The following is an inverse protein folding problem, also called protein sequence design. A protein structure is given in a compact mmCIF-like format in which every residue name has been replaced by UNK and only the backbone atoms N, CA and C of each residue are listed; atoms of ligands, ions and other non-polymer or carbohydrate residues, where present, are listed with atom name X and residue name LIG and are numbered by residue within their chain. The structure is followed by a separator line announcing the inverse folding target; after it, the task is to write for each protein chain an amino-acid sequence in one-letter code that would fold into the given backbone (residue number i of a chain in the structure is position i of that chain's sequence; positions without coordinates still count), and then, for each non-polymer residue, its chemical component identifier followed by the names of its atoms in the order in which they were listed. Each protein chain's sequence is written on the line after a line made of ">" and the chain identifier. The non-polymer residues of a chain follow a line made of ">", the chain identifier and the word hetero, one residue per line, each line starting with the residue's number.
data_IF_029740770841
#
_entry.id   IF_029740770841
#
_cell.length_a   1.000
_cell.length_b   1.000
_cell.length_c   1.000
_cell.angle_alpha   90.00
_cell.angle_beta   90.00
_cell.angle_gamma   90.00
#
_symmetry.space_group_name_H-M   'P 1'
#
loop_
_entity.id
_entity.type
_entity.pdbx_description
1 polymer ?
#
# COMPACT_ATOMS: atom_id res chain seq x y z
N UNK A 1 -5.80 -13.35 12.51
CA UNK A 1 -6.47 -12.32 12.24
C UNK A 1 -8.04 -12.43 11.89
N UNK A 2 -8.99 -11.75 12.29
CA UNK A 2 -10.43 -11.88 11.88
C UNK A 2 -10.66 -11.51 10.11
N UNK A 3 -11.26 -12.48 9.65
CA UNK A 3 -12.17 -12.36 8.38
C UNK A 3 -12.49 -11.02 8.08
N UNK A 4 -13.12 -10.52 8.92
CA UNK A 4 -13.93 -9.10 9.16
C UNK A 4 -12.98 -8.14 8.80
N UNK A 5 -11.95 -7.79 9.26
CA UNK A 5 -10.71 -6.73 9.36
C UNK A 5 -10.22 -6.90 7.26
N UNK A 6 -9.80 -8.10 7.22
CA UNK A 6 -9.78 -8.81 5.70
C UNK A 6 -10.93 -7.98 4.82
N UNK A 7 -11.90 -8.01 4.51
CA UNK A 7 -12.78 -8.00 3.68
C UNK A 7 -12.97 -6.40 4.14
N UNK A 8 -12.81 -5.26 5.35
CA UNK A 8 -12.72 -4.41 5.47
C UNK A 8 -11.44 -3.46 4.84
N UNK A 9 -10.56 -3.74 4.97
CA UNK A 9 -9.46 -2.89 4.06
C UNK A 9 -9.59 -3.41 2.55
N UNK A 10 -10.15 -5.03 2.00
CA UNK A 10 -10.09 -5.06 0.38
C UNK A 10 -11.26 -4.27 0.30
N UNK A 11 -12.20 -3.69 0.68
CA UNK A 11 -13.22 -2.54 0.32
C UNK A 11 -12.57 -1.64 0.45
N UNK A 12 -11.66 -0.90 1.09
CA UNK A 12 -11.06 0.41 1.28
C UNK A 12 -10.22 0.45 0.43
N UNK A 13 -9.35 -0.72 -0.34
CA UNK A 13 -8.54 -0.47 -1.23
C UNK A 13 -8.90 -0.36 -2.92
N UNK A 14 -10.47 -0.37 -2.90
CA UNK A 14 -11.24 -0.40 -3.84
C UNK A 14 -11.78 1.13 -3.91
N UNK A 15 -11.59 2.25 -2.89
CA UNK A 15 -11.85 3.23 -2.70
C UNK A 15 -10.56 4.41 -3.33
N UNK A 16 -9.17 3.27 -3.49
CA UNK A 16 -7.82 4.37 -3.78
C UNK A 16 -8.11 4.40 -5.79
N UNK A 17 -8.59 5.63 -6.17
CA UNK A 17 -8.62 5.78 -7.16
C UNK A 17 -7.29 5.14 -8.45
N UNK A 18 -6.28 5.83 -7.61
CA UNK A 18 -4.35 5.67 -8.05
C UNK A 18 -4.02 4.01 -7.77
N UNK A 19 -5.20 3.33 -7.12
CA UNK A 19 -4.71 2.20 -7.07
C UNK A 19 -5.41 0.85 -8.15
N UNK A 20 -6.29 1.30 -8.75
CA UNK A 20 -7.27 0.84 -9.83
C UNK A 20 -6.66 -0.15 -10.65
N UNK A 21 -5.65 0.42 -11.32
CA UNK A 21 -4.75 -0.47 -12.01
C UNK A 21 -3.81 -1.44 -11.62
N UNK A 22 -3.54 -1.15 -10.28
CA UNK A 22 -2.66 -2.15 -10.19
C UNK A 22 -3.33 -3.13 -9.35
N UNK A 23 -4.69 -2.91 -8.60
CA UNK A 23 -5.82 -4.07 -8.30
C UNK A 23 -6.29 -5.13 -9.58
N UNK A 24 -6.24 -4.21 -10.60
CA UNK A 24 -6.30 -5.32 -11.87
C UNK A 24 -5.36 -5.94 -12.44
N UNK A 25 -4.06 -5.78 -12.25
CA UNK A 25 -3.17 -6.55 -13.04
C UNK A 25 -2.85 -7.72 -11.81
N UNK A 26 -3.23 -7.95 -10.71
CA UNK A 26 -3.51 -8.75 -9.18
C UNK A 26 -4.52 -10.09 -9.33
N UNK A 27 -4.02 -11.37 -9.14
CA UNK A 27 -4.94 -12.41 -8.77
C UNK A 27 -5.61 -11.61 -7.42
N UNK A 28 -6.67 -12.39 -7.47
CA UNK A 28 -7.45 -11.87 -5.66
C UNK A 28 -7.00 -12.28 -4.87
N UNK A 29 -6.51 -13.92 -4.90
CA UNK A 29 -5.52 -14.73 -4.02
C UNK A 29 -4.06 -13.84 -3.47
N UNK A 30 -3.46 -13.53 -4.40
CA UNK A 30 -2.37 -12.44 -4.37
C UNK A 30 -2.88 -10.90 -2.72
N UNK A 31 -3.75 -10.39 -3.95
CA UNK A 31 -4.61 -9.21 -3.12
C UNK A 31 -4.90 -9.52 -1.76
N UNK A 32 -5.30 -10.79 -1.02
CA UNK A 32 -6.08 -11.31 0.01
C UNK A 32 -4.93 -11.75 0.42
N UNK A 33 -3.57 -12.36 0.44
CA UNK A 33 -2.34 -12.41 1.40
C UNK A 33 -1.66 -11.09 1.34
N UNK A 34 -1.30 -10.01 0.40
CA UNK A 34 -0.75 -8.94 0.87
C UNK A 34 -1.68 -7.94 1.69
N UNK A 35 -2.76 -7.92 1.72
CA UNK A 35 -3.72 -7.57 2.87
C UNK A 35 -3.80 -8.36 4.67
N UNK A 36 -3.10 -9.80 4.31
CA UNK A 36 -3.26 -10.24 5.23
C UNK A 36 -1.51 -9.83 5.71
N UNK A 37 -0.43 -9.69 5.38
CA UNK A 37 0.47 -9.15 5.68
C UNK A 37 0.54 -8.08 6.12
N UNK A 38 0.04 -7.10 5.39
CA UNK A 38 -0.77 -5.82 5.86
C UNK A 38 -1.30 -5.66 7.36
N UNK A 39 -2.02 -6.77 7.58
CA UNK A 39 -2.91 -6.04 8.80
C UNK A 39 -1.68 -6.72 10.00
N UNK A 40 -0.98 -7.85 10.00
CA UNK A 40 -0.34 -8.92 10.38
C UNK A 40 1.06 -7.53 10.61
N UNK A 41 1.48 -6.98 9.69
CA UNK A 41 2.85 -5.69 10.20
C UNK A 41 2.21 -4.51 11.07
N UNK A 42 0.99 -3.82 11.19
CA UNK A 42 0.36 -3.12 11.08
C UNK A 42 0.18 -3.70 12.75
N UNK A 43 -0.78 -4.90 13.13
CA UNK A 43 -0.57 -4.96 14.47
C UNK A 43 0.29 -5.26 15.66
N UNK A 44 2.18 -5.45 14.59
CA UNK A 44 3.27 -5.58 15.05
C UNK A 44 3.41 -4.09 15.15
N UNK A 45 3.34 -3.39 14.63
CA UNK A 45 3.75 -1.96 14.50
C UNK A 45 3.02 -0.90 16.18
N UNK A 46 1.86 -1.81 16.47
CA UNK A 46 0.99 -1.24 17.33
C UNK A 46 -0.25 -0.41 17.19
N UNK A 47 -0.68 -1.03 15.83
CA UNK A 47 -2.06 -0.56 16.01
C UNK A 47 -2.70 -1.03 16.42
N UNK A 48 -4.03 -0.46 17.13
CA UNK A 48 -5.27 -1.47 17.95
C UNK A 48 -6.12 -1.61 16.71
N UNK A 49 -7.64 -2.90 17.43
CA UNK A 49 -8.71 -2.60 16.14
C UNK A 49 -9.64 -1.02 15.95
N UNK A 50 -9.45 -0.75 16.43
CA UNK A 50 -9.52 0.72 16.59
C UNK A 50 -8.65 1.44 15.57
N UNK A 51 -7.48 1.48 14.66
CA UNK A 51 -7.38 1.95 13.75
C UNK A 51 -6.38 0.85 12.97
N UNK A 52 -6.14 -0.58 13.05
CA UNK A 52 -5.42 -1.28 12.16
C UNK A 52 -6.07 -1.56 10.91
N UNK A 53 -7.60 -1.41 10.69
CA UNK A 53 -7.89 -1.59 9.17
C UNK A 53 -7.03 -0.39 8.33
N UNK A 54 -7.55 1.02 9.05
CA UNK A 54 -6.98 1.89 8.44
C UNK A 54 -5.30 1.88 8.25
N UNK A 55 -4.00 1.67 8.91
CA UNK A 55 -2.82 1.31 8.80
C UNK A 55 -2.68 -0.10 7.97
N UNK A 56 -3.10 -0.79 7.92
CA UNK A 56 -3.27 -1.90 7.09
C UNK A 56 -4.07 -1.86 5.78
N UNK A 57 -4.77 -1.04 5.68
CA UNK A 57 -5.27 -0.48 4.05
C UNK A 57 -4.24 0.03 3.48
N UNK A 58 -3.56 1.41 4.11
CA UNK A 58 -2.32 2.06 3.51
C UNK A 58 -1.01 0.91 2.72
N UNK A 59 -0.97 -0.15 3.95
CA UNK A 59 0.47 -0.79 3.92
C UNK A 59 -0.15 -1.77 2.73
N UNK A 60 -1.51 -2.31 2.57
CA UNK A 60 -1.73 -2.81 1.15
C UNK A 60 -1.73 -2.57 0.37
N UNK A 61 -1.96 -1.22 0.13
CA UNK A 61 -2.29 -0.34 -1.16
C UNK A 61 -0.99 -0.10 -1.62
N UNK A 62 0.18 -0.40 -0.91
CA UNK A 62 1.57 0.28 -0.94
C UNK A 62 2.22 -1.22 -1.50
N UNK A 63 1.95 -2.37 -0.71
CA UNK A 63 2.32 -3.51 -1.90
C UNK A 63 1.63 -3.82 -2.72
N UNK A 64 0.53 -3.93 -3.00
CA UNK A 64 -0.14 -4.49 -4.10
C UNK A 64 0.28 -3.20 -5.77
N UNK A 65 0.69 -2.49 -5.45
CA UNK A 65 1.28 -1.30 -6.30
C UNK A 65 2.73 -1.94 -6.86
N UNK A 66 3.51 -2.01 -5.45
CA UNK A 66 4.91 -2.98 -5.51
C UNK A 66 4.75 -4.13 -6.60
N UNK A 67 4.17 -4.73 -6.03
CA UNK A 67 3.83 -6.40 -6.92
C UNK A 67 3.28 -6.33 -8.50
N UNK A 68 2.16 -5.23 -8.49
CA UNK A 68 1.47 -4.81 -9.97
C UNK A 68 2.61 -4.58 -10.58
N UNK A 69 3.68 -3.41 -10.11
CA UNK A 69 5.19 -3.22 -11.10
C UNK A 69 5.94 -4.21 -11.79
N UNK A 70 5.66 -5.27 -11.32
CA UNK A 70 7.01 -6.20 -11.42
C UNK A 70 6.81 -6.85 -13.00
N UNK A 71 6.01 -5.88 -14.36
CA UNK A 71 6.23 -6.35 -15.31
C UNK A 71 6.96 -5.32 -16.39
N UNK A 72 8.28 -4.39 -15.67
CA UNK A 72 9.03 -3.67 -15.95
C UNK A 72 10.59 -4.31 -16.10
N UNK A 73 10.22 -5.96 -16.25
CA UNK A 73 11.91 -6.41 -16.35
C UNK A 73 12.08 -6.70 -18.13
N UNK A 74 11.25 -6.29 -18.86
CA UNK A 74 11.75 -6.59 -19.92
C UNK A 74 11.59 -4.77 -21.27
N UNK A 75 12.96 -4.36 -21.43
CA UNK A 75 12.86 -3.14 -22.27
C UNK A 75 13.41 -2.13 -22.40
N UNK A 76 15.05 -1.58 -22.25
CA UNK A 76 15.70 -1.33 -23.04
C UNK A 76 17.31 -0.46 -22.16
N UNK A 77 17.84 -2.09 -22.57
CA UNK A 77 19.19 -1.18 -23.26
C UNK A 77 19.21 -0.16 -24.76
N UNK A 78 19.03 1.26 -24.17
CA UNK A 78 19.43 2.05 -25.70
C UNK A 78 20.01 3.49 -24.55
N UNK A 79 21.22 3.18 -24.62
CA UNK A 79 22.36 3.55 -24.65
C UNK A 79 21.73 5.00 -25.56
N UNK A 80 21.60 6.05 -25.13
CA UNK A 80 22.28 7.08 -25.79
C UNK A 80 21.43 8.61 -25.90
N UNK A 81 21.93 9.77 -24.26
CA UNK A 81 21.32 10.89 -24.68
C UNK A 81 20.14 11.25 -23.73
N UNK A 82 20.39 11.84 -22.34
CA UNK A 82 19.24 12.69 -21.66
C UNK A 82 18.50 12.49 -21.81
N UNK A 83 17.47 11.45 -21.00
CA UNK A 83 16.26 11.68 -20.22
C UNK A 83 16.09 11.45 -18.58
N UNK A 84 16.18 12.73 -17.50
CA UNK A 84 16.39 11.94 -16.34
C UNK A 84 14.46 11.97 -16.08
N UNK A 85 14.24 11.24 -16.42
CA UNK A 85 12.55 10.63 -16.28
C UNK A 85 13.10 10.04 -14.73
N UNK A 86 12.02 10.92 -13.67
CA UNK A 86 12.20 10.60 -12.39
C UNK A 86 10.89 9.87 -12.58
N UNK A 87 11.41 8.38 -12.22
CA UNK A 87 10.50 7.34 -12.13
C UNK A 87 9.29 8.14 -10.68
N UNK A 88 8.20 8.72 -11.83
CA UNK A 88 7.18 9.16 -11.07
C UNK A 88 6.38 7.62 -10.61
N UNK A 89 6.61 7.53 -9.25
CA UNK A 89 6.14 5.90 -8.35
C UNK A 89 4.73 5.84 -8.40
N UNK A 90 3.92 6.85 -8.98
CA UNK A 90 2.49 6.54 -8.90
C UNK A 90 1.84 6.56 -7.85
N UNK A 91 1.32 7.19 -6.81
CA UNK A 91 0.46 7.01 -5.52
C UNK A 91 1.68 5.90 -4.73
N UNK A 92 2.56 4.90 -4.89
CA UNK A 92 2.86 3.76 -4.43
C UNK A 92 3.83 4.50 -2.90
N UNK A 93 4.79 5.73 -3.25
CA UNK A 93 5.40 6.28 -2.64
C UNK A 93 4.45 7.41 -0.99
N UNK A 94 3.40 7.81 -1.58
CA UNK A 94 2.40 8.21 -1.01
C UNK A 94 1.47 7.23 0.09
N UNK A 95 1.32 6.03 -0.58
CA UNK A 95 0.34 5.01 0.34
C UNK A 95 1.39 4.93 1.81
N UNK A 96 2.80 4.76 1.34
CA UNK A 96 3.96 4.02 2.46
C UNK A 96 3.93 5.50 3.41
N UNK A 97 4.15 6.74 2.43
CA UNK A 97 4.18 7.98 3.41
C UNK A 97 2.98 8.04 4.39
N UNK A 98 2.15 7.84 3.88
CA UNK A 98 0.78 8.18 5.12
C UNK A 98 0.62 6.79 6.13
N UNK A 99 1.33 5.31 5.61
CA UNK A 99 1.41 4.54 6.51
C UNK A 99 2.18 4.83 7.99
N UNK A 100 3.02 5.49 7.33
CA UNK A 100 4.21 6.17 8.07
C UNK A 100 4.06 7.20 8.88
N UNK A 101 3.13 8.23 8.69
CA UNK A 101 2.84 9.45 9.45
C UNK A 101 1.57 8.65 10.33
N UNK A 102 0.56 7.90 10.17
CA UNK A 102 0.15 7.13 11.12
C UNK A 102 0.73 6.11 12.21
N UNK A 103 1.58 5.37 11.59
CA UNK A 103 2.75 5.09 12.56
C UNK A 103 3.20 5.75 13.76
N UNK A 104 3.70 7.11 13.19
CA UNK A 104 4.06 8.10 14.25
C UNK A 104 2.89 8.63 15.01
N UNK A 105 2.14 8.91 14.53
CA UNK A 105 1.09 9.39 15.59
C UNK A 105 0.48 8.23 16.41
N UNK A 106 0.76 7.08 16.06
CA UNK A 106 0.50 6.26 17.63
C UNK A 106 1.56 6.49 18.72
N UNK A 107 3.04 6.98 18.87
CA UNK A 107 3.95 6.91 19.34
C UNK A 107 3.79 8.44 19.82
N UNK A 108 2.99 9.22 19.55
CA UNK A 108 2.56 10.40 20.59
C UNK A 108 1.53 10.61 20.75
N UNK A 109 0.73 9.27 20.88
CA UNK A 109 -0.78 9.43 21.20
C UNK A 109 -1.65 10.83 21.10
N UNK A 110 -1.27 11.14 19.56
CA UNK A 110 -2.41 11.98 19.16
C UNK A 110 -2.26 11.70 17.69
N UNK A 111 -3.43 11.94 17.14
CA UNK A 111 -4.15 11.83 16.08
C UNK A 111 -3.89 13.32 15.24
N UNK A 112 -2.61 13.75 14.88
CA UNK A 112 -2.61 15.30 14.32
C UNK A 112 -3.07 15.05 12.31
N UNK A 113 -4.21 15.72 12.26
CA UNK A 113 -4.71 15.93 11.05
C UNK A 113 -4.17 17.19 11.12
N UNK A 114 -3.50 17.68 9.79
CA UNK A 114 -3.54 18.71 9.10
C UNK A 114 -3.66 18.14 7.83
#
# INVERSE_FOLDING_TARGET
>A
MSEQQNDRVAKRLKLFPNLSEALSKLDKDIIDELINDALDQAATDGFTESNIVRGATYLAAHFCNLASATGSNISKQQASVLTIEYFDRGGSDDFLVEYNRLKNSLRQNSIRFM
#
